data_IF_727096762749
#
_entry.id   IF_727096762749
#
_cell.length_a   1.000
_cell.length_b   1.000
_cell.length_c   1.000
_cell.angle_alpha   90.00
_cell.angle_beta   90.00
_cell.angle_gamma   90.00
#
_symmetry.space_group_name_H-M   'P 1'
#
loop_
_entity.id
_entity.type
_entity.pdbx_description
1 polymer ?
#
# COMPACT_ATOMS: atom_id res chain seq x y z
N UNK A 1 -36.49 -18.79 -25.78
CA UNK A 1 -37.29 -17.42 -26.39
C UNK A 1 -37.78 -16.07 -25.05
N UNK A 2 -37.15 -14.85 -25.15
CA UNK A 2 -38.12 -14.10 -24.58
C UNK A 2 -39.36 -13.95 -24.65
N UNK A 3 -40.04 -13.11 -23.18
CA UNK A 3 -41.55 -12.89 -23.41
C UNK A 3 -42.10 -12.53 -24.56
N UNK A 4 -40.99 -11.60 -25.15
CA UNK A 4 -41.12 -10.53 -26.73
C UNK A 4 -40.98 -11.28 -27.88
N UNK A 5 -40.81 -12.70 -27.82
CA UNK A 5 -40.31 -13.93 -29.02
C UNK A 5 -38.70 -13.24 -29.60
N UNK A 6 -38.00 -12.31 -28.80
CA UNK A 6 -36.58 -11.62 -29.52
C UNK A 6 -35.70 -13.08 -28.94
N UNK A 7 -34.78 -13.55 -29.65
CA UNK A 7 -33.63 -14.49 -30.13
C UNK A 7 -32.31 -13.46 -29.62
N UNK A 8 -31.21 -13.22 -28.78
CA UNK A 8 -30.16 -13.08 -28.64
C UNK A 8 -29.28 -13.34 -29.69
N UNK A 9 -29.27 -14.83 -29.99
CA UNK A 9 -28.27 -15.39 -30.92
C UNK A 9 -29.34 -16.67 -31.61
N UNK A 10 -29.31 -16.13 -33.19
CA UNK A 10 -30.34 -17.24 -34.14
C UNK A 10 -30.03 -18.39 -34.10
N UNK A 11 -30.78 -19.74 -34.49
CA UNK A 11 -30.48 -20.95 -34.03
C UNK A 11 -29.81 -21.01 -35.79
N UNK A 12 -28.34 -21.00 -35.79
CA UNK A 12 -27.66 -21.54 -37.41
C UNK A 12 -26.84 -20.03 -37.62
N UNK A 13 -26.45 -19.29 -36.75
CA UNK A 13 -26.07 -17.82 -37.04
C UNK A 13 -24.28 -18.25 -36.55
N UNK A 14 -23.33 -18.98 -37.72
CA UNK A 14 -22.35 -19.37 -37.72
C UNK A 14 -21.06 -18.09 -37.32
N UNK A 15 -21.65 -17.09 -38.18
CA UNK A 15 -20.84 -15.74 -37.80
C UNK A 15 -20.71 -15.37 -36.42
N UNK A 16 -21.74 -15.95 -35.04
CA UNK A 16 -21.92 -15.75 -33.86
C UNK A 16 -20.94 -16.64 -32.98
N UNK A 17 -19.87 -15.82 -32.07
CA UNK A 17 -19.29 -16.50 -30.94
C UNK A 17 -19.82 -16.76 -29.58
N UNK A 18 -20.17 -17.53 -28.72
CA UNK A 18 -20.70 -17.73 -27.56
C UNK A 18 -19.42 -18.08 -26.61
N UNK A 19 -18.77 -17.18 -25.73
CA UNK A 19 -18.02 -17.84 -24.64
C UNK A 19 -18.62 -17.26 -23.04
N UNK A 20 -17.71 -18.43 -22.56
CA UNK A 20 -18.33 -17.44 -20.77
C UNK A 20 -16.69 -16.70 -20.46
N UNK A 21 -17.23 -15.75 -19.97
CA UNK A 21 -16.29 -14.92 -19.25
C UNK A 21 -15.15 -15.48 -18.72
N UNK A 22 -13.95 -14.94 -18.12
CA UNK A 22 -12.85 -15.10 -16.73
C UNK A 22 -13.57 -15.72 -15.70
N UNK A 23 -13.72 -16.52 -14.93
CA UNK A 23 -14.08 -17.34 -14.08
C UNK A 23 -15.65 -17.38 -14.29
N UNK A 24 -16.30 -17.98 -15.62
CA UNK A 24 -17.76 -18.11 -16.01
C UNK A 24 -18.28 -17.45 -15.38
N UNK A 25 -18.24 -15.93 -14.87
CA UNK A 25 -19.69 -15.26 -14.38
C UNK A 25 -20.15 -14.71 -15.11
N UNK A 26 -20.07 -14.09 -16.77
CA UNK A 26 -20.35 -13.51 -17.47
C UNK A 26 -20.80 -14.38 -18.55
N UNK A 27 -21.82 -14.22 -19.75
CA UNK A 27 -21.59 -14.66 -21.13
C UNK A 27 -21.04 -13.50 -21.78
N UNK A 28 -20.04 -14.19 -22.73
CA UNK A 28 -20.04 -13.05 -23.82
C UNK A 28 -20.36 -13.66 -25.28
N UNK A 29 -20.99 -12.23 -25.97
CA UNK A 29 -21.48 -12.90 -27.18
C UNK A 29 -20.44 -11.99 -28.36
N UNK A 30 -20.17 -12.39 -29.05
CA UNK A 30 -19.59 -11.89 -30.20
C UNK A 30 -20.40 -12.03 -31.45
N UNK A 31 -20.52 -11.12 -32.06
CA UNK A 31 -21.73 -11.40 -33.41
C UNK A 31 -20.66 -10.57 -34.22
N UNK A 32 -20.20 -10.91 -35.22
CA UNK A 32 -19.70 -10.88 -36.65
C UNK A 32 -20.69 -10.46 -37.55
N UNK A 33 -20.64 -9.37 -38.41
CA UNK A 33 -21.49 -8.53 -39.34
C UNK A 33 -20.63 -8.12 -40.14
N UNK A 34 -21.30 -8.05 -41.73
CA UNK A 34 -20.44 -6.89 -42.59
C UNK A 34 -20.39 -5.81 -42.03
N UNK A 35 -21.04 -5.02 -41.10
CA UNK A 35 -21.02 -3.71 -40.73
C UNK A 35 -19.87 -3.77 -39.68
N UNK A 36 -19.37 -4.63 -39.19
CA UNK A 36 -18.20 -4.82 -37.92
C UNK A 36 -18.76 -5.96 -36.92
N UNK A 37 -17.49 -5.93 -36.35
CA UNK A 37 -18.28 -7.17 -34.60
C UNK A 37 -18.44 -5.80 -33.41
N UNK A 38 -19.68 -6.85 -32.94
CA UNK A 38 -20.23 -6.28 -32.01
C UNK A 38 -20.23 -7.36 -30.76
N UNK A 39 -19.90 -7.08 -29.59
CA UNK A 39 -20.15 -7.71 -28.62
C UNK A 39 -20.65 -7.57 -27.26
N UNK A 40 -21.37 -8.07 -26.50
CA UNK A 40 -21.69 -8.37 -25.64
C UNK A 40 -21.39 -9.00 -24.58
N UNK A 41 -21.34 -8.76 -23.29
CA UNK A 41 -21.03 -9.13 -21.99
C UNK A 41 -23.03 -9.30 -21.41
N UNK A 42 -23.00 -10.16 -20.97
CA UNK A 42 -24.37 -10.54 -20.04
C UNK A 42 -23.86 -11.12 -18.59
N UNK A 43 -24.37 -10.48 -17.48
CA UNK A 43 -23.21 -10.80 -16.06
C UNK A 43 -24.56 -11.90 -15.69
N UNK A 44 -24.20 -12.85 -14.58
CA UNK A 44 -24.72 -13.76 -13.94
C UNK A 44 -25.42 -13.17 -13.03
N UNK A 45 -26.67 -14.04 -12.73
CA UNK A 45 -28.17 -13.43 -11.80
C UNK A 45 -26.90 -13.47 -9.98
N UNK A 46 -25.94 -14.37 -10.24
CA UNK A 46 -25.54 -14.80 -9.00
C UNK A 46 -24.81 -13.39 -8.05
N UNK A 47 -24.60 -12.69 -9.34
CA UNK A 47 -24.05 -11.27 -8.91
C UNK A 47 -24.70 -9.97 -9.19
N UNK A 48 -26.03 -10.48 -8.97
CA UNK A 48 -27.41 -9.44 -8.92
C UNK A 48 -26.95 -8.49 -7.73
N UNK A 49 -26.78 -8.57 -6.95
CA UNK A 49 -26.34 -7.67 -5.81
C UNK A 49 -25.09 -6.47 -6.09
N UNK A 50 -24.53 -7.15 -6.56
CA UNK A 50 -23.17 -6.13 -6.97
C UNK A 50 -23.35 -5.18 -8.02
N UNK A 51 -24.73 -5.92 -9.44
CA UNK A 51 -24.38 -4.97 -10.56
C UNK A 51 -24.99 -4.02 -10.24
N UNK A 52 -25.90 -3.63 -9.32
CA UNK A 52 -27.02 -3.20 -8.36
C UNK A 52 -26.27 -1.63 -7.69
N UNK A 53 -24.77 -2.35 -6.95
CA UNK A 53 -23.75 -1.44 -6.42
C UNK A 53 -23.76 -0.29 -7.57
N UNK A 54 -23.37 0.82 -6.60
CA UNK A 54 -23.54 2.17 -7.16
C UNK A 54 -21.78 2.46 -6.19
N UNK A 55 -20.81 1.90 -6.56
CA UNK A 55 -19.55 2.68 -6.12
C UNK A 55 -19.15 3.94 -6.06
N UNK A 56 -19.01 4.74 -5.63
CA UNK A 56 -18.71 6.04 -5.51
C UNK A 56 -17.02 6.14 -6.61
N UNK A 57 -17.36 6.86 -7.64
CA UNK A 57 -16.63 7.22 -8.68
C UNK A 57 -15.41 7.11 -7.66
N UNK A 58 -13.96 6.48 -8.13
CA UNK A 58 -13.12 7.17 -7.94
C UNK A 58 -12.36 8.15 -7.62
N UNK A 59 -12.10 8.63 -6.50
CA UNK A 59 -11.06 10.17 -7.02
C UNK A 59 -10.21 10.41 -8.07
N UNK A 60 -10.10 10.95 -8.73
CA UNK A 60 -9.63 11.45 -10.65
C UNK A 60 -8.41 11.81 -9.35
N UNK A 61 -8.16 12.36 -8.79
CA UNK A 61 -6.86 13.33 -7.96
C UNK A 61 -6.48 12.04 -6.63
N UNK A 62 -7.04 10.63 -7.14
CA UNK A 62 -6.46 9.74 -5.74
C UNK A 62 -4.66 9.75 -5.74
N UNK A 63 -4.11 9.84 -7.02
CA UNK A 63 -3.18 9.75 -6.83
C UNK A 63 -2.06 11.19 -6.52
N UNK A 64 -2.45 12.17 -6.98
CA UNK A 64 -2.32 13.98 -6.66
C UNK A 64 -2.73 13.65 -5.00
N UNK A 65 -3.78 13.45 -4.84
CA UNK A 65 -3.91 13.70 -2.85
C UNK A 65 -3.09 12.13 -2.49
N UNK A 66 -2.32 11.78 -2.79
CA UNK A 66 -1.81 10.73 -2.60
C UNK A 66 -0.19 11.01 -2.40
N UNK A 67 0.43 11.54 -3.24
CA UNK A 67 1.68 12.58 -3.52
C UNK A 67 1.45 13.86 -2.85
N UNK A 68 0.72 14.32 -2.84
CA UNK A 68 0.64 15.70 -1.76
C UNK A 68 0.49 15.67 -0.24
N UNK A 69 -0.55 14.38 0.46
CA UNK A 69 -0.30 13.64 1.55
C UNK A 69 1.30 12.58 1.72
N UNK A 70 1.89 12.29 0.96
CA UNK A 70 3.42 12.06 1.13
C UNK A 70 4.31 13.05 0.96
N UNK A 71 3.86 13.84 -0.04
CA UNK A 71 4.89 14.99 0.52
C UNK A 71 4.42 15.64 1.81
N UNK A 72 3.36 16.17 2.41
CA UNK A 72 3.14 16.58 3.71
C UNK A 72 3.55 15.94 4.60
N UNK A 73 3.84 14.41 4.47
CA UNK A 73 4.63 13.60 5.97
C UNK A 73 5.88 13.88 5.43
N UNK A 74 6.60 14.30 4.81
CA UNK A 74 7.77 14.98 4.17
C UNK A 74 8.15 15.79 4.95
N UNK A 75 7.48 16.83 4.94
CA UNK A 75 8.01 17.94 5.27
C UNK A 75 7.33 18.38 6.70
N UNK A 76 6.52 17.17 7.37
CA UNK A 76 6.40 17.10 8.70
C UNK A 76 7.76 16.78 9.36
N UNK A 77 8.44 15.91 8.64
CA UNK A 77 9.74 15.05 9.40
C UNK A 77 8.85 13.88 10.17
N UNK A 78 7.43 13.71 9.48
CA UNK A 78 6.65 11.80 9.92
C UNK A 78 7.28 11.42 8.64
N UNK A 79 8.42 10.37 8.91
CA UNK A 79 9.02 9.70 7.95
C UNK A 79 8.31 8.33 8.17
N UNK A 80 7.01 8.15 7.69
CA UNK A 80 6.75 6.71 7.28
C UNK A 80 7.38 5.42 7.69
N UNK A 81 8.26 5.30 6.80
CA UNK A 81 9.64 4.96 6.74
C UNK A 81 10.61 5.67 7.11
N UNK A 82 11.83 5.27 8.38
CA UNK A 82 12.82 5.81 8.15
C UNK A 82 13.88 4.45 7.08
N UNK A 83 14.62 5.16 6.21
CA UNK A 83 15.14 4.59 5.20
C UNK A 83 16.18 3.44 6.30
N UNK A 84 16.40 1.96 6.11
CA UNK A 84 16.95 1.26 6.74
C UNK A 84 18.64 1.93 7.23
N UNK A 85 19.19 2.77 6.12
CA UNK A 85 20.49 3.19 6.02
C UNK A 85 20.51 4.73 7.08
N UNK A 86 19.82 5.10 7.23
CA UNK A 86 19.40 6.03 8.43
C UNK A 86 19.15 5.89 9.72
N UNK A 87 18.72 4.80 9.81
CA UNK A 87 18.53 4.04 10.93
C UNK A 87 19.77 3.07 11.33
N UNK A 88 20.90 2.57 10.36
CA UNK A 88 21.71 2.11 10.56
C UNK A 88 23.12 3.21 11.11
N UNK A 89 22.70 4.08 10.63
CA UNK A 89 23.37 5.45 10.76
C UNK A 89 23.35 5.92 12.71
N UNK A 90 22.02 5.86 12.82
CA UNK A 90 21.79 6.14 13.84
C UNK A 90 22.87 5.18 15.23
N UNK A 91 22.02 3.74 14.42
CA UNK A 91 22.67 2.99 15.52
C UNK A 91 24.17 3.03 15.98
N UNK A 92 24.74 3.19 15.04
CA UNK A 92 26.36 3.06 14.82
C UNK A 92 26.87 4.57 15.35
N UNK A 93 25.86 5.62 15.66
CA UNK A 93 26.47 6.46 16.76
C UNK A 93 25.92 6.29 17.38
N UNK A 94 24.93 5.75 18.12
CA UNK A 94 24.67 5.71 19.18
C UNK A 94 25.87 4.60 19.73
N UNK A 95 25.98 3.57 19.28
CA UNK A 95 26.73 2.50 19.62
C UNK A 95 28.36 3.47 20.09
N UNK A 96 28.82 3.93 19.11
CA UNK A 96 29.86 4.75 19.28
C UNK A 96 30.19 6.15 20.38
N UNK A 97 28.84 6.80 20.79
CA UNK A 97 28.44 7.57 21.39
C UNK A 97 28.85 6.67 23.35
N UNK A 98 27.85 5.54 22.96
CA UNK A 98 27.83 4.40 24.45
C UNK A 98 29.39 3.72 24.67
N UNK A 99 30.44 3.17 23.94
CA UNK A 99 31.73 2.63 23.83
C UNK A 99 32.78 3.64 23.54
N UNK A 100 32.59 5.02 23.14
CA UNK A 100 33.30 5.91 22.96
C UNK A 100 34.84 6.12 23.95
N UNK A 101 35.57 6.80 23.43
CA UNK A 101 36.78 7.22 24.13
C UNK A 101 36.72 8.15 25.33
N UNK A 102 35.28 9.05 25.25
CA UNK A 102 34.98 10.03 26.04
C UNK A 102 33.98 9.11 27.13
N UNK A 103 33.76 7.92 26.60
CA UNK A 103 32.79 7.55 27.53
C UNK A 103 33.87 6.39 29.16
N UNK A 104 35.04 6.51 28.23
CA UNK A 104 36.13 5.90 29.04
C UNK A 104 36.84 6.62 29.56
N UNK A 105 37.02 7.84 29.25
CA UNK A 105 37.44 9.18 30.45
C UNK A 105 36.86 9.80 30.95
N UNK A 106 35.42 9.63 31.38
CA UNK A 106 34.84 10.39 32.27
C UNK A 106 34.90 8.96 33.29
N UNK A 107 34.81 7.90 32.85
CA UNK A 107 34.66 6.48 33.59
C UNK A 107 36.02 6.69 34.71
N UNK A 108 36.91 7.33 33.94
CA UNK A 108 38.46 6.66 34.70
C UNK A 108 38.64 8.52 35.39
N UNK A 109 37.84 9.58 35.09
CA UNK A 109 38.12 10.60 35.37
C UNK A 109 37.29 10.39 37.43
N UNK A 110 36.14 9.95 37.00
CA UNK A 110 35.42 9.25 38.36
C UNK A 110 35.82 8.37 39.03
N UNK A 111 36.65 7.44 38.56
CA UNK A 111 37.47 6.61 39.41
C UNK A 111 38.72 7.43 40.18
N UNK A 112 39.52 8.28 39.98
CA UNK A 112 40.36 8.74 39.87
C UNK A 112 39.79 10.02 40.74
N UNK A 113 38.59 11.00 40.85
CA UNK A 113 38.20 11.65 42.03
C UNK A 113 37.94 11.19 43.50
N UNK A 114 38.91 10.37 43.90
CA UNK A 114 38.87 10.10 45.30
C UNK A 114 39.99 10.45 46.23
N UNK A 115 39.36 11.73 46.66
CA UNK A 115 40.83 12.06 47.39
C UNK A 115 41.30 11.28 48.84
N UNK A 116 42.32 10.46 48.70
CA UNK A 116 42.78 9.64 49.94
C UNK A 116 43.60 10.37 50.96
N UNK A 117 43.70 11.81 51.61
CA UNK A 117 44.02 12.20 52.25
C UNK A 117 43.13 13.67 52.41
N UNK A 118 41.39 13.20 52.77
CA UNK A 118 41.12 13.93 53.35
C UNK A 118 41.14 14.08 54.71
N UNK A 119 41.77 15.59 55.48
CA UNK A 119 41.36 15.37 57.03
C UNK A 119 39.69 15.02 57.56
N UNK A 120 39.82 14.54 58.42
CA UNK A 120 38.75 13.88 59.40
C UNK A 120 38.43 15.05 59.99
N UNK A 121 37.66 16.63 59.99
CA UNK A 121 37.48 17.56 59.94
C UNK A 121 36.01 17.66 60.82
N UNK A 122 35.34 16.44 60.01
CA UNK A 122 33.66 17.06 60.18
C UNK A 122 33.47 15.53 60.91
N UNK A 123 33.39 15.53 62.40
CA UNK A 123 32.43 14.98 63.50
C UNK A 123 30.85 14.60 62.97
N UNK A 124 30.46 13.44 62.65
CA UNK A 124 29.34 12.88 62.61
C UNK A 124 27.90 13.64 63.21
#
# INVERSE_FOLDING_TARGET
>A
MDEDGKQLVAVGDSGSNVQLGTAGSELIITRRTDAGVSTKSLGSREYMCYYRQKPRPSSVNDAALTIALASSYRSMGLATVQSREQMVRMKVMKEMNRSGVEAMRTKIGMKSNVIRNLPKNVPY
#
